data_IF_784167086356
#
_entry.id   IF_784167086356
#
_cell.length_a   1.000
_cell.length_b   1.000
_cell.length_c   1.000
_cell.angle_alpha   90.00
_cell.angle_beta   90.00
_cell.angle_gamma   90.00
#
_symmetry.space_group_name_H-M   'P 1'
#
loop_
_entity.id
_entity.type
_entity.pdbx_description
1 polymer ?
#
# COMPACT_ATOMS: atom_id res chain seq x y z
N UNK A 1 -7.54 7.83 16.83
CA UNK A 1 -7.93 6.19 16.36
C UNK A 1 -7.66 6.14 15.36
N UNK A 2 -7.73 6.55 14.06
CA UNK A 2 -7.81 6.35 12.84
C UNK A 2 -6.00 6.11 12.43
N UNK A 3 -5.24 7.50 12.83
CA UNK A 3 -3.66 7.35 12.74
C UNK A 3 -3.27 5.70 13.47
N UNK A 4 -3.49 5.17 14.35
CA UNK A 4 -2.81 4.20 15.13
C UNK A 4 -3.50 2.91 14.16
N UNK A 5 -5.10 3.07 13.70
CA UNK A 5 -5.14 1.80 12.98
C UNK A 5 -4.08 1.85 11.79
N UNK A 6 -3.90 3.19 11.23
CA UNK A 6 -2.86 2.86 9.67
C UNK A 6 -1.88 2.84 10.24
N UNK A 7 -1.20 2.95 11.58
CA UNK A 7 0.39 2.62 11.95
C UNK A 7 -0.10 0.90 12.13
N UNK A 8 -0.91 0.35 12.19
CA UNK A 8 -1.30 -1.09 12.27
C UNK A 8 -1.42 -1.67 11.20
N UNK A 9 -1.73 -1.11 10.26
CA UNK A 9 -1.97 -1.77 8.91
C UNK A 9 -0.55 -1.73 8.18
N UNK A 10 0.39 -0.45 8.56
CA UNK A 10 1.78 -0.75 8.09
C UNK A 10 2.35 -1.37 8.65
N UNK A 11 2.42 -1.44 10.03
CA UNK A 11 3.32 -2.53 10.64
C UNK A 11 2.63 -4.57 10.35
N UNK A 12 1.56 -4.64 9.71
CA UNK A 12 0.61 -5.96 9.53
C UNK A 12 1.47 -5.80 7.75
N UNK A 13 1.37 -4.96 6.92
CA UNK A 13 2.05 -4.70 5.52
C UNK A 13 3.42 -4.48 5.89
N UNK A 14 3.80 -4.79 6.94
CA UNK A 14 5.77 -4.68 6.96
C UNK A 14 5.96 -6.04 7.48
N UNK A 15 5.44 -6.35 8.31
CA UNK A 15 5.52 -7.82 8.75
C UNK A 15 5.24 -8.81 7.22
N UNK A 16 3.97 -8.75 6.92
CA UNK A 16 3.72 -9.25 5.15
C UNK A 16 5.35 -9.08 4.54
N UNK A 17 6.15 -8.02 4.19
CA UNK A 17 6.23 -6.96 3.30
C UNK A 17 8.21 -7.62 3.61
N UNK A 18 8.40 -8.33 4.85
CA UNK A 18 9.86 -8.62 5.19
C UNK A 18 10.41 -9.38 4.34
N UNK A 19 9.72 -9.74 3.08
CA UNK A 19 10.04 -10.63 1.89
C UNK A 19 10.99 -9.44 0.72
N UNK A 20 10.39 -8.31 0.99
CA UNK A 20 10.63 -7.64 0.19
C UNK A 20 11.83 -6.56 0.23
N UNK A 21 11.85 -6.78 1.62
CA UNK A 21 12.94 -5.71 2.45
C UNK A 21 14.26 -5.20 1.58
N UNK A 22 14.81 -6.54 0.76
CA UNK A 22 16.27 -6.15 0.03
C UNK A 22 15.79 -5.87 -1.14
N UNK A 23 16.26 -4.09 -1.74
CA UNK A 23 15.84 -3.47 -3.31
C UNK A 23 16.67 -4.49 -4.22
N UNK A 24 17.83 -4.75 -3.45
CA UNK A 24 18.88 -5.53 -4.77
C UNK A 24 18.01 -7.08 -5.01
N UNK A 25 17.91 -7.41 -4.14
CA UNK A 25 16.91 -8.73 -4.63
C UNK A 25 15.51 -8.95 -5.28
N UNK A 26 14.96 -7.74 -5.30
CA UNK A 26 13.76 -7.65 -6.02
C UNK A 26 13.94 -6.98 -7.33
N UNK A 27 14.78 -6.25 -7.19
CA UNK A 27 15.26 -6.19 -9.08
C UNK A 27 16.01 -6.95 -9.74
N UNK A 28 16.75 -7.36 -9.17
CA UNK A 28 17.36 -9.90 -9.90
C UNK A 28 15.91 -10.12 -10.23
N UNK A 29 15.01 -9.96 -8.70
CA UNK A 29 13.95 -10.86 -8.88
C UNK A 29 12.74 -10.64 -9.98
N UNK A 30 12.76 -8.85 -10.28
CA UNK A 30 12.10 -8.98 -11.46
C UNK A 30 12.54 -8.76 -12.49
N UNK A 31 13.66 -8.80 -12.63
CA UNK A 31 14.26 -9.18 -14.17
C UNK A 31 15.03 -10.26 -14.77
N UNK A 32 14.90 -11.43 -13.68
CA UNK A 32 15.46 -12.85 -13.68
C UNK A 32 14.10 -13.63 -13.79
N UNK A 33 13.15 -13.21 -12.48
CA UNK A 33 11.92 -13.95 -12.55
C UNK A 33 10.55 -13.37 -12.24
N UNK A 34 10.29 -13.07 -13.37
CA UNK A 34 8.89 -12.13 -13.82
C UNK A 34 7.86 -12.97 -13.22
N UNK A 35 7.52 -14.22 -13.32
CA UNK A 35 6.83 -15.33 -13.10
C UNK A 35 6.25 -14.87 -11.16
N UNK A 36 7.49 -15.17 -10.92
CA UNK A 36 7.71 -14.78 -9.09
C UNK A 36 7.24 -13.64 -8.59
N UNK A 37 7.95 -12.46 -9.38
CA UNK A 37 7.53 -11.17 -9.38
C UNK A 37 5.88 -10.91 -9.67
N UNK A 38 5.17 -11.50 -10.57
CA UNK A 38 4.02 -10.94 -10.99
C UNK A 38 3.06 -11.49 -9.79
N UNK A 39 3.31 -12.86 -9.01
CA UNK A 39 2.57 -13.72 -8.33
C UNK A 39 2.96 -12.80 -6.79
N UNK A 40 4.23 -12.37 -6.31
CA UNK A 40 4.57 -11.36 -5.31
C UNK A 40 3.13 -10.45 -5.16
N UNK A 41 3.45 -9.63 -6.08
CA UNK A 41 2.50 -8.23 -6.44
C UNK A 41 1.14 -8.54 -6.73
N UNK A 42 0.98 -9.67 -7.00
CA UNK A 42 -0.92 -10.11 -7.00
C UNK A 42 -0.98 -10.55 -5.36
N UNK A 43 -0.16 -11.04 -4.63
CA UNK A 43 -0.42 -11.49 -3.27
C UNK A 43 -0.48 -10.50 -2.46
N UNK A 44 0.66 -9.22 -2.57
CA UNK A 44 0.38 -7.65 -2.35
C UNK A 44 -1.24 -6.98 -2.23
N UNK A 45 -1.29 -7.38 -3.60
CA UNK A 45 -2.48 -6.30 -4.14
C UNK A 45 -3.71 -7.19 -3.53
N UNK A 46 -3.90 -8.23 -3.37
CA UNK A 46 -5.02 -8.81 -2.20
C UNK A 46 -5.12 -8.12 -0.67
N UNK A 47 -4.07 -8.22 -0.34
CA UNK A 47 -3.66 -7.69 0.86
C UNK A 47 -3.89 -6.60 0.65
N UNK A 48 -4.00 -5.41 0.62
CA UNK A 48 -3.89 -3.94 0.17
C UNK A 48 -5.66 -3.89 0.25
N UNK A 49 -6.19 -4.74 -0.68
CA UNK A 49 -7.22 -4.94 -0.89
C UNK A 49 -8.28 -4.88 0.16
N UNK A 50 -8.34 -6.12 1.24
CA UNK A 50 -8.24 -6.61 2.30
C UNK A 50 -8.47 -5.91 3.37
N UNK A 51 -7.08 -4.92 3.38
CA UNK A 51 -6.78 -3.80 4.54
C UNK A 51 -7.91 -2.68 4.34
N UNK A 52 -7.81 -2.34 3.22
CA UNK A 52 -8.71 -0.99 2.10
C UNK A 52 -10.16 -0.98 2.66
N UNK A 53 -10.83 -2.18 2.45
CA UNK A 53 -11.72 -2.85 2.51
C UNK A 53 -12.21 -2.54 4.41
N UNK A 54 -11.34 -2.78 4.46
CA UNK A 54 -11.75 -2.77 6.48
C UNK A 54 -11.58 -1.46 6.97
N UNK A 55 -10.71 -0.43 6.31
CA UNK A 55 -10.75 0.72 6.83
C UNK A 55 -11.72 1.91 6.43
N UNK A 56 -12.08 1.28 5.10
CA UNK A 56 -13.13 2.10 4.67
C UNK A 56 -14.74 1.97 5.30
N UNK A 57 -14.88 0.38 5.93
CA UNK A 57 -16.29 0.08 6.52
C UNK A 57 -16.43 0.61 8.26
N UNK A 58 -15.18 1.29 8.55
CA UNK A 58 -14.72 1.89 9.68
C UNK A 58 -14.67 3.50 9.34
N UNK A 59 -14.62 4.04 8.43
CA UNK A 59 -14.57 5.26 7.86
C UNK A 59 -15.93 5.97 7.99
N UNK A 60 -16.32 6.49 8.97
CA UNK A 60 -17.96 7.51 8.65
C UNK A 60 -17.80 8.94 7.25
N UNK A 61 -19.21 8.47 7.04
CA UNK A 61 -19.73 8.92 5.92
C UNK A 61 -19.60 10.26 5.58
N UNK A 62 -18.65 10.83 5.73
CA UNK A 62 -18.50 12.97 6.09
C UNK A 62 -17.80 13.41 4.98
N UNK A 63 -17.45 12.40 4.09
CA UNK A 63 -16.92 13.38 2.97
C UNK A 63 -17.81 13.88 1.74
N UNK A 64 -19.02 13.23 1.45
CA UNK A 64 -20.48 14.02 0.83
C UNK A 64 -19.72 13.15 -0.50
N UNK A 65 -18.67 12.41 -0.81
CA UNK A 65 -18.42 11.26 -1.90
C UNK A 65 -18.83 10.23 -1.56
N UNK A 66 -19.03 9.74 -2.91
CA UNK A 66 -19.29 8.00 -3.13
C UNK A 66 -18.29 6.98 -2.31
N UNK A 67 -19.05 6.38 -1.35
CA UNK A 67 -17.56 5.68 -0.67
C UNK A 67 -16.94 4.53 -1.86
N UNK A 68 -17.38 4.59 -2.31
CA UNK A 68 -16.76 3.60 -3.75
C UNK A 68 -15.85 4.40 -5.03
N UNK A 69 -16.02 5.47 -4.67
CA UNK A 69 -14.88 6.43 -5.74
C UNK A 69 -14.15 6.05 -4.20
N UNK A 70 -13.63 6.85 -3.26
CA UNK A 70 -13.38 6.51 -1.92
C UNK A 70 -12.36 5.52 -2.30
N UNK A 71 -12.71 4.57 -1.66
CA UNK A 71 -12.28 3.13 -1.95
C UNK A 71 -11.45 3.14 -3.33
N UNK A 72 -12.00 3.11 -4.63
CA UNK A 72 -11.14 3.01 -5.39
C UNK A 72 -9.88 3.67 -6.01
N UNK A 73 -9.77 5.47 -5.71
CA UNK A 73 -8.81 6.55 -5.35
C UNK A 73 -7.99 5.65 -4.46
N UNK A 74 -8.25 5.12 -3.33
CA UNK A 74 -7.51 4.78 -2.06
C UNK A 74 -6.16 3.60 -2.89
N UNK A 75 -7.28 2.40 -3.25
CA UNK A 75 -6.87 1.51 -3.78
C UNK A 75 -5.30 1.74 -4.81
N UNK A 76 -5.96 2.44 -5.87
CA UNK A 76 -5.50 3.23 -6.56
C UNK A 76 -3.88 3.75 -6.76
N UNK A 77 -3.56 5.02 -5.40
CA UNK A 77 -3.20 5.00 -5.05
C UNK A 77 -2.18 4.09 -4.35
N UNK A 78 -2.73 3.03 -3.54
CA UNK A 78 -1.68 2.34 -2.87
C UNK A 78 -0.78 1.24 -3.95
N UNK A 79 -1.55 1.12 -4.84
CA UNK A 79 -0.86 0.59 -5.99
C UNK A 79 -0.11 0.94 -7.04
N UNK A 80 -0.39 2.42 -7.01
CA UNK A 80 0.56 3.13 -7.84
C UNK A 80 1.80 3.54 -7.14
N UNK A 81 1.88 3.76 -5.60
CA UNK A 81 2.80 3.91 -4.66
C UNK A 81 3.61 3.07 -4.24
N UNK A 82 3.25 2.04 -3.85
CA UNK A 82 3.85 1.13 -2.47
C UNK A 82 3.69 -0.09 -3.88
N UNK A 83 3.98 0.00 -4.98
CA UNK A 83 4.43 -1.05 -6.36
C UNK A 83 6.15 -1.15 -5.67
N UNK A 84 6.66 -1.92 -5.56
CA UNK A 84 8.52 -1.90 -5.44
C UNK A 84 9.06 -0.95 -6.86
N UNK A 85 8.39 -0.99 -7.70
CA UNK A 85 9.27 -0.07 -9.08
C UNK A 85 9.06 0.95 -9.19
N UNK A 86 7.93 1.24 -8.29
CA UNK A 86 8.15 3.38 -8.02
C UNK A 86 8.94 3.08 -6.80
N UNK A 87 8.86 2.82 -5.84
CA UNK A 87 9.74 2.74 -4.55
C UNK A 87 11.51 2.96 -5.33
N UNK A 88 11.77 1.79 -5.70
CA UNK A 88 13.04 1.67 -6.47
C UNK A 88 13.34 2.73 -7.40
N UNK A 89 13.25 3.20 -8.08
CA UNK A 89 12.65 4.26 -9.15
C UNK A 89 13.09 5.52 -8.56
N UNK A 90 12.52 5.95 -7.60
CA UNK A 90 12.31 6.92 -6.74
C UNK A 90 13.32 7.01 -5.95
N UNK A 91 14.14 6.29 -5.30
CA UNK A 91 15.24 5.98 -4.25
C UNK A 91 14.71 5.93 -2.97
N UNK A 92 13.40 5.54 -2.85
CA UNK A 92 12.77 5.83 -1.62
C UNK A 92 13.00 4.46 -0.79
N UNK A 93 12.16 4.15 0.57
CA UNK A 93 12.14 2.68 1.01
C UNK A 93 10.64 2.42 1.29
N UNK A 94 10.26 1.73 1.46
CA UNK A 94 9.00 0.98 1.80
C UNK A 94 8.24 1.98 3.05
N UNK A 95 9.28 1.79 3.66
CA UNK A 95 8.42 2.18 5.27
C UNK A 95 8.20 3.92 5.04
N UNK A 96 9.18 4.40 4.63
CA UNK A 96 9.10 6.12 4.26
C UNK A 96 7.89 6.55 3.26
N UNK A 97 7.26 5.39 2.67
CA UNK A 97 6.65 5.89 0.94
C UNK A 97 5.44 5.23 1.78
N UNK A 98 5.26 4.22 2.40
CA UNK A 98 4.38 4.13 3.27
C UNK A 98 3.60 4.99 4.34
N UNK A 99 4.39 5.46 5.06
CA UNK A 99 3.93 6.29 5.75
C UNK A 99 3.46 7.58 5.28
N UNK A 100 4.34 8.37 4.29
CA UNK A 100 3.90 9.44 3.68
C UNK A 100 2.65 9.06 3.19
N UNK A 101 2.63 8.13 2.18
CA UNK A 101 0.63 7.80 1.85
C UNK A 101 -0.21 7.99 2.23
N UNK A 102 -0.18 7.07 3.71
CA UNK A 102 -0.92 7.02 4.64
C UNK A 102 -1.15 8.93 5.24
N UNK A 103 -0.11 9.71 5.19
CA UNK A 103 -0.36 11.04 5.58
C UNK A 103 -1.46 11.39 4.84
N UNK A 104 -1.10 11.53 3.17
CA UNK A 104 -1.54 11.93 2.42
C UNK A 104 -3.16 11.38 2.48
N UNK A 105 -3.51 10.37 2.43
CA UNK A 105 -4.58 9.75 2.31
C UNK A 105 -5.67 10.48 3.98
N UNK A 106 -5.01 10.31 4.60
CA UNK A 106 -6.05 10.83 6.01
C UNK A 106 -5.96 12.08 5.81
N UNK A 107 -5.21 13.23 5.22
CA UNK A 107 -5.32 14.32 4.90
C UNK A 107 -6.50 14.44 4.18
N UNK A 108 -6.52 13.95 2.88
CA UNK A 108 -7.46 14.18 2.37
C UNK A 108 -8.62 13.93 2.13
N UNK A 109 -9.43 12.88 3.75
CA UNK A 109 -10.20 12.21 3.60
C UNK A 109 -10.28 12.65 4.85
N UNK A 110 -9.97 13.46 5.95
CA UNK A 110 -10.47 14.87 6.84
C UNK A 110 -11.00 15.61 5.95
#
# INVERSE_FOLDING_TARGET
DSEIFLQTVFDQLFKAGQFIINPFTLDDLRVHYPHLWNKIDSFRMERIQLIVQHWLTQSDKHTGIDPRIVTAATIACIQAILNPAFIINNGLTFESTARQLSRLLTAALK
#
